data_IF_531814807937
#
_entry.id   IF_531814807937
#
_cell.length_a   1.000
_cell.length_b   1.000
_cell.length_c   1.000
_cell.angle_alpha   90.00
_cell.angle_beta   90.00
_cell.angle_gamma   90.00
#
_symmetry.space_group_name_H-M   'P 1'
#
loop_
_entity.id
_entity.type
_entity.pdbx_description
1 polymer ?
#
# COMPACT_ATOMS: atom_id res chain seq x y z
N UNK A 1 -2.26 7.55 -33.00
CA UNK A 1 -0.70 7.90 -33.38
C UNK A 1 -0.70 9.26 -32.12
N UNK A 2 -0.35 9.06 -31.18
CA UNK A 2 0.03 10.62 -30.33
C UNK A 2 0.99 11.64 -31.07
N UNK A 3 0.73 12.50 -30.77
CA UNK A 3 1.93 13.41 -31.21
C UNK A 3 2.71 13.58 -30.57
N UNK A 4 4.02 13.71 -31.56
CA UNK A 4 5.15 12.95 -30.34
C UNK A 4 6.01 14.67 -29.94
N UNK A 5 5.17 16.21 -30.05
CA UNK A 5 5.52 17.13 -28.98
C UNK A 5 5.08 16.76 -27.95
N UNK A 6 3.90 16.50 -27.30
CA UNK A 6 3.64 16.08 -26.50
C UNK A 6 4.18 15.48 -25.09
N UNK A 7 5.31 14.06 -26.06
CA UNK A 7 5.99 13.51 -25.91
C UNK A 7 7.23 13.99 -25.03
N UNK A 8 7.47 14.71 -25.72
CA UNK A 8 9.20 15.96 -25.44
C UNK A 8 8.65 16.80 -24.04
N UNK A 9 6.87 17.10 -24.39
CA UNK A 9 6.44 18.20 -23.33
C UNK A 9 6.53 17.19 -21.78
N UNK A 10 5.96 15.92 -22.07
CA UNK A 10 6.03 15.12 -20.95
C UNK A 10 7.18 15.08 -20.10
N UNK A 11 7.90 14.27 -20.70
CA UNK A 11 9.25 14.06 -20.37
C UNK A 11 10.15 15.41 -19.42
N UNK A 12 9.93 16.43 -20.23
CA UNK A 12 10.38 17.62 -19.57
C UNK A 12 9.94 17.88 -18.21
N UNK A 13 8.43 17.88 -18.27
CA UNK A 13 8.10 17.82 -16.88
C UNK A 13 8.40 16.63 -15.95
N UNK A 14 8.21 15.82 -16.40
CA UNK A 14 8.84 14.32 -15.41
C UNK A 14 10.43 14.16 -14.74
N UNK A 15 11.12 15.11 -15.70
CA UNK A 15 12.64 15.70 -15.06
C UNK A 15 12.52 16.83 -14.48
N UNK A 16 11.59 17.67 -14.30
CA UNK A 16 11.82 18.71 -13.51
C UNK A 16 11.31 18.58 -12.45
N UNK A 17 9.68 17.47 -12.29
CA UNK A 17 9.82 16.80 -10.80
C UNK A 17 10.41 16.14 -10.24
N UNK A 18 11.30 15.40 -10.76
CA UNK A 18 12.08 14.71 -10.28
C UNK A 18 13.20 15.28 -9.31
N UNK A 19 14.19 16.55 -10.54
CA UNK A 19 15.02 17.62 -10.05
C UNK A 19 14.63 18.05 -8.59
N UNK A 20 13.57 18.65 -8.61
CA UNK A 20 13.05 19.55 -7.83
C UNK A 20 12.73 18.76 -6.19
N UNK A 21 12.23 17.48 -7.00
CA UNK A 21 11.83 16.40 -5.39
C UNK A 21 13.17 15.90 -4.91
N UNK A 22 14.45 15.72 -6.06
CA UNK A 22 15.58 15.04 -5.56
C UNK A 22 16.42 15.98 -4.28
N UNK A 23 16.23 17.94 -5.28
CA UNK A 23 16.81 19.06 -4.04
C UNK A 23 16.03 18.87 -3.01
N UNK A 24 14.84 19.06 -2.92
CA UNK A 24 14.17 18.73 -1.08
C UNK A 24 14.64 17.70 -0.42
N UNK A 25 15.09 16.95 -1.13
CA UNK A 25 15.68 15.69 0.34
C UNK A 25 16.96 15.91 0.68
N UNK A 26 18.19 16.35 -0.14
CA UNK A 26 19.09 16.91 0.09
C UNK A 26 19.88 17.97 0.15
N UNK A 27 18.74 19.00 0.47
CA UNK A 27 19.51 20.35 0.57
C UNK A 27 18.65 21.22 1.26
N UNK A 28 17.54 21.15 1.92
CA UNK A 28 16.88 22.02 2.52
C UNK A 28 15.76 21.43 3.68
N UNK A 29 15.59 20.28 3.80
CA UNK A 29 14.32 19.36 4.54
C UNK A 29 13.29 20.32 4.39
N UNK A 30 12.57 20.71 3.46
CA UNK A 30 11.48 21.99 3.42
C UNK A 30 10.61 21.44 3.06
N UNK A 31 10.32 20.26 3.03
CA UNK A 31 9.13 19.66 2.82
C UNK A 31 9.04 18.29 4.09
N UNK A 32 7.73 18.77 4.74
CA UNK A 32 7.75 17.47 5.57
C UNK A 32 7.08 16.34 4.77
N UNK A 33 7.53 14.98 5.62
CA UNK A 33 7.56 13.38 5.58
C UNK A 33 6.40 13.49 4.53
N UNK A 34 5.23 13.77 5.09
CA UNK A 34 3.90 14.15 4.75
C UNK A 34 3.71 14.78 2.92
N UNK A 35 4.25 15.90 3.02
CA UNK A 35 4.23 16.53 1.56
C UNK A 35 5.48 15.61 0.84
N UNK A 36 6.38 14.78 1.03
CA UNK A 36 7.51 13.76 0.13
C UNK A 36 6.71 12.50 -0.30
N UNK A 37 5.87 11.97 0.82
CA UNK A 37 4.51 10.93 0.48
C UNK A 37 3.22 11.16 -0.60
N UNK A 38 2.56 12.41 -0.46
CA UNK A 38 2.10 13.41 -1.44
C UNK A 38 2.80 13.07 -2.81
N UNK A 39 4.35 13.81 -3.23
CA UNK A 39 4.78 13.76 -4.05
C UNK A 39 5.09 12.09 -4.54
N UNK A 40 5.65 11.26 -3.79
CA UNK A 40 5.22 9.92 -4.59
C UNK A 40 4.43 9.82 -4.83
N UNK A 41 3.01 9.64 -4.76
CA UNK A 41 2.10 9.63 -4.70
C UNK A 41 1.54 9.98 -6.39
N UNK A 42 1.50 11.09 -6.45
CA UNK A 42 1.62 11.90 -7.69
C UNK A 42 2.26 10.92 -8.78
N UNK A 43 3.82 11.25 -8.42
CA UNK A 43 4.48 10.23 -9.40
C UNK A 43 3.96 8.90 -9.32
N UNK A 44 4.06 8.18 -8.63
CA UNK A 44 3.23 6.98 -8.77
C UNK A 44 1.89 6.91 -9.21
N UNK A 45 1.26 7.33 -9.76
CA UNK A 45 -0.17 7.63 -10.43
C UNK A 45 0.36 7.66 -12.35
N UNK A 46 1.40 9.00 -11.77
CA UNK A 46 1.81 9.38 -13.50
C UNK A 46 2.95 8.14 -14.06
N UNK A 47 3.59 7.32 -13.65
CA UNK A 47 4.16 6.46 -13.98
C UNK A 47 3.16 5.23 -14.16
N UNK A 48 2.07 4.73 -13.81
CA UNK A 48 1.42 3.68 -14.45
C UNK A 48 0.53 4.12 -15.62
N UNK A 49 0.19 5.47 -15.72
CA UNK A 49 -0.40 6.16 -16.88
C UNK A 49 0.55 6.06 -18.03
N UNK A 50 1.44 6.10 -17.92
CA UNK A 50 2.95 6.44 -18.98
C UNK A 50 3.48 4.93 -19.93
N UNK A 51 3.38 4.36 -18.77
CA UNK A 51 4.48 2.66 -19.33
C UNK A 51 4.03 1.75 -18.63
N UNK A 52 2.95 1.49 -17.58
CA UNK A 52 2.78 0.70 -17.22
C UNK A 52 3.19 -0.43 -16.89
N UNK A 53 4.78 -0.11 -16.20
CA UNK A 53 5.82 -1.13 -16.07
C UNK A 53 6.31 -0.73 -14.40
N UNK A 54 5.96 -2.44 -14.40
CA UNK A 54 6.02 -2.40 -12.69
C UNK A 54 7.19 -1.82 -11.85
N UNK A 55 8.60 -1.52 -12.65
CA UNK A 55 9.92 -0.82 -12.11
C UNK A 55 9.39 0.45 -12.05
N UNK A 56 8.81 1.56 -12.64
CA UNK A 56 8.67 3.21 -12.11
C UNK A 56 7.91 3.04 -11.24
N UNK A 57 6.80 2.47 -10.84
CA UNK A 57 5.81 2.17 -9.91
C UNK A 57 6.84 1.31 -8.61
N UNK A 58 7.39 0.46 -8.51
CA UNK A 58 8.46 0.00 -8.08
C UNK A 58 9.08 1.02 -6.79
N UNK A 59 9.80 1.56 -7.58
CA UNK A 59 11.25 3.14 -7.62
C UNK A 59 10.10 3.44 -6.29
N UNK A 60 8.81 3.97 -6.76
CA UNK A 60 8.05 5.29 -5.78
C UNK A 60 8.20 4.39 -4.64
N UNK A 61 7.40 3.24 -4.63
CA UNK A 61 7.08 2.35 -3.14
C UNK A 61 7.80 2.75 -2.42
N UNK A 62 9.50 2.46 -3.11
CA UNK A 62 10.25 2.06 -2.07
C UNK A 62 11.30 3.38 -1.82
N UNK A 63 10.71 4.86 -2.39
CA UNK A 63 10.44 5.99 -2.09
C UNK A 63 9.68 6.16 -1.09
N UNK A 64 8.44 5.79 -0.60
CA UNK A 64 7.75 5.83 0.02
C UNK A 64 7.85 5.09 1.30
N UNK A 65 8.43 3.85 1.36
CA UNK A 65 8.89 3.48 2.29
C UNK A 65 9.88 3.92 3.34
N UNK A 66 11.06 4.61 2.41
CA UNK A 66 12.25 5.34 3.30
C UNK A 66 11.49 6.41 3.81
N UNK A 67 10.39 7.39 3.40
CA UNK A 67 9.93 8.68 4.00
C UNK A 67 9.09 7.62 5.40
N UNK A 68 8.69 6.52 5.12
CA UNK A 68 7.92 5.74 5.77
C UNK A 68 8.76 5.69 7.16
N UNK A 69 9.78 5.19 7.34
CA UNK A 69 10.59 4.96 8.32
C UNK A 69 10.97 5.99 8.69
N UNK A 70 10.81 7.79 8.00
CA UNK A 70 11.25 8.54 9.06
C UNK A 70 9.92 9.03 10.05
N UNK A 71 8.81 8.64 8.94
CA UNK A 71 7.97 9.00 10.19
C UNK A 71 7.37 8.51 11.18
N UNK A 72 7.91 6.75 10.97
CA UNK A 72 7.38 6.23 12.12
C UNK A 72 7.98 6.60 13.21
N UNK A 73 9.29 6.67 12.88
CA UNK A 73 9.65 7.98 14.36
C UNK A 73 9.04 8.91 14.77
N UNK A 74 7.88 9.12 14.34
CA UNK A 74 7.07 10.05 15.15
C UNK A 74 5.95 9.66 15.61
N UNK A 75 5.29 9.49 16.82
CA UNK A 75 4.54 9.08 17.32
C UNK A 75 3.20 9.31 16.98
N UNK A 76 3.09 11.01 16.66
CA UNK A 76 2.02 11.73 16.21
C UNK A 76 1.68 11.73 14.76
N UNK A 77 1.14 11.18 14.04
CA UNK A 77 1.28 11.36 12.44
C UNK A 77 -0.33 12.25 12.47
N UNK A 78 0.12 13.09 11.36
CA UNK A 78 -1.47 13.84 11.02
C UNK A 78 -2.59 12.64 10.33
N UNK A 79 -3.55 13.38 10.16
CA UNK A 79 -4.89 11.96 9.40
C UNK A 79 -4.36 12.16 8.29
N UNK A 80 -4.08 13.10 7.28
CA UNK A 80 -3.55 13.33 6.15
C UNK A 80 -2.37 12.16 5.82
N UNK A 81 -1.06 11.94 6.60
CA UNK A 81 -0.40 11.29 6.92
C UNK A 81 -0.34 10.01 6.97
N UNK A 82 -1.27 9.47 7.80
CA UNK A 82 -1.72 8.20 8.32
C UNK A 82 -3.08 7.28 6.76
N UNK A 83 -3.54 8.81 6.35
CA UNK A 83 -4.25 7.85 4.90
C UNK A 83 -3.26 7.95 4.18
N UNK A 84 -2.37 8.57 3.48
CA UNK A 84 -1.15 8.28 2.44
C UNK A 84 -0.41 7.28 2.76
N UNK A 85 -0.05 7.01 4.03
CA UNK A 85 0.43 5.49 4.45
C UNK A 85 -0.13 4.33 4.04
N UNK A 86 -1.42 4.41 4.44
CA UNK A 86 -2.13 3.05 4.17
C UNK A 86 -2.52 3.25 2.60
N UNK A 87 -2.96 4.51 2.08
CA UNK A 87 -2.74 4.38 0.26
C UNK A 87 -1.57 3.78 -0.44
N UNK A 88 -0.38 3.88 0.29
CA UNK A 88 0.99 3.53 -0.67
C UNK A 88 1.01 1.76 -0.17
N UNK A 89 0.36 1.21 0.87
CA UNK A 89 0.43 0.11 1.57
C UNK A 89 -0.13 -0.58 0.81
N UNK A 90 -1.37 -0.28 0.60
CA UNK A 90 -2.50 -0.77 -0.30
C UNK A 90 -2.09 -1.49 -1.99
N UNK A 91 -1.72 0.00 -2.37
CA UNK A 91 -1.44 -0.37 -3.71
C UNK A 91 -0.07 -1.15 -3.29
N UNK A 92 0.89 -0.99 -2.77
CA UNK A 92 2.07 -2.53 -2.56
C UNK A 92 1.49 -3.68 -2.22
N UNK A 93 0.86 -4.06 -1.75
CA UNK A 93 -0.06 -5.02 -1.38
C UNK A 93 -0.61 -5.76 -2.69
N UNK A 94 -1.22 -5.16 -2.95
CA UNK A 94 -2.16 -5.63 -4.80
C UNK A 94 -1.22 -5.62 -5.53
N UNK A 95 -0.28 -4.94 -5.57
CA UNK A 95 0.71 -5.04 -6.74
C UNK A 95 1.78 -6.41 -6.28
N UNK A 96 1.74 -6.69 -5.43
CA UNK A 96 3.00 -7.88 -5.14
C UNK A 96 2.43 -8.71 -5.23
N UNK A 97 0.65 -9.43 -4.57
CA UNK A 97 -0.08 -10.08 -4.84
C UNK A 97 0.13 -10.42 -6.31
N UNK A 98 -0.21 -9.63 -6.65
CA UNK A 98 -0.32 -9.96 -8.11
C UNK A 98 0.82 -10.43 -9.25
N UNK A 99 1.43 -9.65 -8.50
CA UNK A 99 3.36 -10.11 -9.46
C UNK A 99 3.88 -12.05 -8.33
N UNK A 100 3.13 -12.15 -7.20
CA UNK A 100 3.45 -13.13 -6.82
C UNK A 100 4.51 -13.11 -6.08
N UNK A 101 5.06 -11.72 -5.25
CA UNK A 101 6.14 -11.30 -4.89
C UNK A 101 5.87 -10.62 -3.12
N UNK A 102 6.93 -10.67 -2.17
CA UNK A 102 6.94 -9.92 -1.04
C UNK A 102 6.77 -8.47 -1.30
N UNK A 103 5.54 -8.00 -0.71
CA UNK A 103 5.15 -6.48 0.20
C UNK A 103 6.56 -5.65 0.19
N UNK A 104 7.12 -4.53 -0.54
CA UNK A 104 8.14 -3.64 0.12
C UNK A 104 7.93 -2.81 1.53
N UNK A 105 6.27 -2.83 1.70
CA UNK A 105 5.97 -2.29 2.80
C UNK A 105 5.03 -3.38 3.86
N UNK A 106 6.14 -3.93 4.73
CA UNK A 106 5.66 -4.66 5.78
C UNK A 106 5.38 -4.39 6.90
N UNK A 107 4.67 -4.95 8.08
CA UNK A 107 4.26 -4.49 8.94
C UNK A 107 3.50 -3.96 9.74
N UNK A 108 3.00 -3.65 11.18
CA UNK A 108 1.77 -3.36 11.89
C UNK A 108 1.00 -1.56 11.35
N UNK A 109 1.72 -1.03 10.33
CA UNK A 109 1.43 0.43 9.90
C UNK A 109 -0.49 0.24 9.35
N UNK A 110 -0.89 -0.97 9.19
CA UNK A 110 -2.70 -1.07 9.11
C UNK A 110 -3.19 -0.95 10.23
N UNK A 111 -2.13 -1.22 11.30
CA UNK A 111 -3.25 -1.74 12.84
C UNK A 111 -3.31 0.02 13.33
N UNK A 112 -3.31 1.28 12.95
CA UNK A 112 -3.46 2.15 13.88
C UNK A 112 -4.75 2.18 14.92
N UNK A 113 -4.82 2.12 16.28
CA UNK A 113 -6.23 1.64 16.72
C UNK A 113 -7.30 2.60 16.50
N UNK A 114 -7.24 3.55 15.93
CA UNK A 114 -7.83 4.11 14.35
C UNK A 114 -8.98 3.27 13.45
N UNK A 115 -9.21 2.48 14.00
CA UNK A 115 -10.09 1.51 13.10
C UNK A 115 -11.04 2.38 12.84
N UNK A 116 -11.43 3.26 13.67
CA UNK A 116 -13.03 4.02 13.97
C UNK A 116 -13.70 4.44 12.61
N UNK A 117 -12.91 4.73 11.17
CA UNK A 117 -12.84 5.27 10.28
C UNK A 117 -13.07 4.14 9.17
N UNK A 118 -13.87 3.57 8.49
CA UNK A 118 -14.27 3.67 7.41
C UNK A 118 -12.97 4.30 6.19
N UNK A 119 -12.07 3.72 6.09
CA UNK A 119 -11.61 4.37 4.22
C UNK A 119 -12.44 3.68 3.40
N UNK A 120 -13.39 4.29 3.18
CA UNK A 120 -14.41 3.46 1.68
C UNK A 120 -13.49 3.60 0.43
N UNK A 121 -12.32 3.93 0.28
CA UNK A 121 -11.02 3.97 -0.92
C UNK A 121 -10.38 2.71 -0.76
N UNK A 122 -10.24 2.19 0.76
CA UNK A 122 -9.06 1.12 0.91
C UNK A 122 -10.80 -0.08 1.55
N UNK A 123 -11.98 0.40 1.02
CA UNK A 123 -12.78 -0.59 1.73
C UNK A 123 -13.06 -1.41 2.94
N UNK A 124 -12.71 -0.44 3.87
CA UNK A 124 -12.93 -1.21 4.80
C UNK A 124 -12.15 -2.04 5.72
N UNK A 125 -11.46 -2.64 5.37
CA UNK A 125 -10.75 -3.71 5.21
C UNK A 125 -9.08 -3.34 5.51
N UNK A 126 -8.48 -2.34 5.99
CA UNK A 126 -7.08 -2.44 5.82
C UNK A 126 -6.47 -4.02 6.81
N UNK A 127 -7.09 -4.14 7.58
CA UNK A 127 -6.75 -5.96 8.42
C UNK A 127 -6.88 -6.88 7.70
N UNK A 128 -8.11 -6.98 6.78
CA UNK A 128 -7.75 -7.91 5.51
C UNK A 128 -6.29 -7.69 4.64
N UNK A 129 -6.38 -6.12 3.94
CA UNK A 129 -5.36 -6.42 3.02
C UNK A 129 -3.91 -6.53 4.33
N UNK A 130 -3.58 -6.24 5.30
CA UNK A 130 -2.37 -6.50 6.12
C UNK A 130 -2.38 -8.25 5.70
N UNK A 131 -3.24 -8.99 6.17
CA UNK A 131 -3.34 -10.44 6.38
C UNK A 131 -2.75 -10.96 4.39
N UNK A 132 -3.29 -10.39 3.88
CA UNK A 132 -3.08 -10.42 2.22
C UNK A 132 -1.64 -10.11 1.74
N UNK A 133 -1.07 -9.12 2.56
CA UNK A 133 0.16 -8.80 2.47
C UNK A 133 1.28 -9.49 3.48
N UNK A 134 0.87 -10.24 4.55
CA UNK A 134 1.16 -11.36 4.85
C UNK A 134 1.18 -12.84 4.55
N UNK A 135 0.52 -12.84 3.75
CA UNK A 135 0.29 -14.22 3.03
C UNK A 135 1.06 -14.22 1.73
N UNK A 136 1.40 -13.08 1.52
CA UNK A 136 2.53 -12.75 0.57
C UNK A 136 3.89 -12.83 1.00
N UNK A 137 4.10 -12.77 2.17
CA UNK A 137 5.43 -13.03 3.00
C UNK A 137 5.36 -14.59 3.27
N UNK A 138 4.53 -14.95 3.30
CA UNK A 138 4.82 -16.71 3.55
C UNK A 138 4.66 -17.15 2.87
N UNK A 139 4.46 -16.78 1.62
CA UNK A 139 4.44 -17.57 0.26
C UNK A 139 6.39 -17.66 -0.45
N UNK A 140 6.61 -16.80 0.19
CA UNK A 140 8.38 -17.11 -0.12
C UNK A 140 9.55 -17.85 1.04
N UNK A 141 8.33 -18.55 2.53
CA UNK A 141 9.02 -19.39 3.49
C UNK A 141 9.50 -20.70 2.80
N UNK A 142 10.52 -21.05 3.01
CA UNK A 142 10.50 -22.87 2.92
C UNK A 142 9.43 -23.73 3.17
N UNK A 143 8.72 -24.82 3.31
CA UNK A 143 7.48 -25.36 3.70
C UNK A 143 7.80 -25.85 4.98
N UNK A 144 7.50 -25.20 6.24
CA UNK A 144 8.34 -25.55 7.90
C UNK A 144 7.22 -26.04 8.61
N UNK A 145 7.35 -25.69 9.96
CA UNK A 145 6.75 -25.50 11.04
C UNK A 145 6.94 -24.05 11.21
N UNK A 146 7.25 -22.79 10.83
CA UNK A 146 7.34 -21.79 11.22
C UNK A 146 6.05 -20.83 9.98
N UNK A 147 6.07 -21.44 8.64
CA UNK A 147 5.16 -21.11 7.71
C UNK A 147 3.65 -21.89 8.20
N UNK A 148 3.41 -23.00 8.55
CA UNK A 148 2.10 -23.35 9.28
C UNK A 148 1.63 -22.61 10.39
N UNK A 149 2.30 -22.92 11.28
CA UNK A 149 2.34 -21.33 12.42
C UNK A 149 1.97 -19.93 12.03
N UNK A 150 2.26 -19.32 11.49
CA UNK A 150 1.96 -18.00 10.54
C UNK A 150 0.80 -17.98 10.02
N UNK A 151 0.36 -19.52 9.17
CA UNK A 151 -0.59 -19.42 8.32
C UNK A 151 -1.84 -19.81 9.57
N UNK A 152 -1.97 -20.41 10.45
CA UNK A 152 -2.79 -20.22 11.49
C UNK A 152 -3.30 -19.24 12.10
N UNK A 153 -2.15 -18.33 12.50
CA UNK A 153 -2.56 -16.62 13.46
C UNK A 153 -3.21 -16.16 12.14
N UNK A 154 -3.26 -16.37 10.87
CA UNK A 154 -3.49 -15.37 9.72
C UNK A 154 -4.85 -15.85 9.81
N UNK A 155 -5.01 -17.22 9.78
CA UNK A 155 -6.42 -17.84 9.75
C UNK A 155 -7.47 -17.99 10.59
N UNK A 156 -6.70 -17.58 11.99
CA UNK A 156 -7.60 -17.24 13.32
C UNK A 156 -7.94 -15.88 12.86
N UNK A 157 -7.06 -14.67 12.48
CA UNK A 157 -6.93 -13.40 12.58
C UNK A 157 -8.18 -13.02 11.57
N UNK A 158 -8.68 -13.87 10.65
CA UNK A 158 -9.59 -13.81 9.33
C UNK A 158 -10.56 -14.54 9.55
N UNK A 159 -10.73 -15.39 10.15
CA UNK A 159 -12.08 -15.64 10.79
C UNK A 159 -12.88 -15.21 12.25
N UNK A 160 -11.80 -14.36 13.08
CA UNK A 160 -12.34 -13.65 14.07
C UNK A 160 -12.91 -11.99 13.49
N UNK A 161 -11.83 -11.58 12.30
CA UNK A 161 -12.43 -10.36 11.65
C UNK A 161 -13.96 -10.49 11.24
N UNK A 162 -14.23 -8.91 11.76
CA UNK A 162 -16.09 -8.71 11.58
C UNK A 162 -16.03 -7.16 10.75
N UNK A 163 -16.80 -6.73 9.44
CA UNK A 163 -16.78 -5.35 9.14
C UNK A 163 -17.92 -5.38 10.50
N UNK A 164 -16.81 -3.65 10.78
CA UNK A 164 -16.97 -2.93 11.69
C UNK A 164 -18.79 -2.27 11.13
N UNK A 165 -20.27 -2.43 12.31
CA UNK A 165 -21.41 -2.17 11.64
C UNK A 165 -21.13 -0.60 12.49
N UNK A 166 -21.35 0.07 11.63
CA UNK A 166 -21.62 1.59 12.02
C UNK A 166 -21.37 2.92 11.14
N UNK A 167 -22.31 2.92 10.25
CA UNK A 167 -22.79 3.84 9.49
C UNK A 167 -23.93 2.99 8.48
N UNK A 168 -25.44 3.51 8.79
CA UNK A 168 -26.33 2.80 8.44
C UNK A 168 -26.33 2.83 6.97
N UNK A 169 -25.74 2.48 5.75
CA UNK A 169 -26.07 2.09 4.59
C UNK A 169 -24.91 1.11 3.88
N UNK A 170 -23.77 0.95 4.54
CA UNK A 170 -22.78 0.80 4.00
C UNK A 170 -23.04 -0.81 3.36
N UNK A 171 -23.94 -1.60 2.81
CA UNK A 171 -24.10 -3.44 2.09
C UNK A 171 -23.55 -3.37 1.06
N UNK A 172 -22.68 -2.55 -0.07
CA UNK A 172 -22.11 -2.71 -0.74
C UNK A 172 -20.18 -2.97 -0.38
N UNK A 173 -20.45 -2.10 0.66
CA UNK A 173 -18.79 -1.85 1.07
C UNK A 173 -18.90 -3.06 2.39
N UNK A 174 -19.87 -3.91 2.80
CA UNK A 174 -20.04 -4.75 3.72
C UNK A 174 -19.50 -6.33 2.76
N UNK A 175 -20.45 -6.65 1.60
CA UNK A 175 -19.78 -7.87 0.51
C UNK A 175 -18.38 -7.01 -0.10
N UNK A 176 -17.95 -6.25 -0.70
CA UNK A 176 -16.62 -5.79 -0.63
C UNK A 176 -15.63 -6.20 0.38
N UNK A 177 -15.75 -6.11 1.69
CA UNK A 177 -14.82 -6.71 2.70
C UNK A 177 -14.87 -8.08 2.97
N UNK A 178 -15.77 -8.64 2.61
CA UNK A 178 -15.85 -9.77 2.84
C UNK A 178 -15.81 -10.95 1.82
N UNK A 179 -16.03 -10.39 0.23
CA UNK A 179 -15.22 -10.58 -1.26
C UNK A 179 -13.34 -10.24 -0.62
N UNK A 180 -13.05 -9.77 -0.36
CA UNK A 180 -11.50 -9.36 0.32
C UNK A 180 -11.13 -10.64 1.06
N UNK A 181 -11.80 -10.62 2.21
CA UNK A 181 -11.84 -11.82 3.59
C UNK A 181 -11.70 -13.17 2.60
N UNK A 182 -12.80 -13.40 1.78
CA UNK A 182 -12.67 -14.99 0.95
C UNK A 182 -11.62 -15.29 -0.06
N UNK A 183 -11.21 -13.94 -0.53
CA UNK A 183 -9.93 -13.45 -1.29
C UNK A 183 -8.67 -14.50 -0.81
N UNK A 184 -8.87 -13.65 0.81
CA UNK A 184 -7.59 -14.51 1.47
C UNK A 184 -7.40 -15.82 1.93
N UNK A 185 -8.79 -16.56 2.14
CA UNK A 185 -8.65 -17.40 2.54
C UNK A 185 -8.57 -18.59 1.15
N UNK A 186 -8.76 -18.21 0.06
CA UNK A 186 -8.50 -18.74 -1.01
C UNK A 186 -6.78 -18.05 -1.62
N UNK A 187 -6.57 -17.19 -1.21
CA UNK A 187 -4.77 -17.07 -1.52
C UNK A 187 -3.92 -17.85 -0.20
N UNK A 188 -4.52 -17.80 0.88
CA UNK A 188 -3.96 -18.60 1.79
C UNK A 188 -3.64 -20.15 2.27
N UNK A 189 -4.32 -20.61 1.22
CA UNK A 189 -4.67 -22.27 0.86
C UNK A 189 -3.68 -22.09 -0.61
N UNK A 190 -3.66 -21.59 -0.84
CA UNK A 190 -2.53 -21.65 -2.37
C UNK A 190 -1.13 -21.72 -1.91
N UNK A 191 -0.93 -20.77 -1.17
CA UNK A 191 0.74 -20.50 -0.38
C UNK A 191 0.99 -21.48 0.18
N UNK A 192 0.17 -22.70 0.85
CA UNK A 192 0.55 -23.86 1.77
C UNK A 192 0.40 -24.89 1.21
#
# INVERSE_FOLDING_TARGET
MCNPEFNDISLQHRGRVLTAFRSSLDQDNSLTSEMRLAIAMVMCALETISDGTSVGWTCHVAGAAACLDSIRASRNLSFEAKWLLRFFAYHDSLTSISLDRKPLLTGDYWMSSDDALADPYCAYAPRIIFYLSEISVLGTIECDEELLQGAYEIASGLAEWKCKAGITSDEPLALLSETYRSAAFVYLESVL
#
